data_IF_382617863725
#
_entry.id   IF_382617863725
#
_cell.length_a   1.000
_cell.length_b   1.000
_cell.length_c   1.000
_cell.angle_alpha   90.00
_cell.angle_beta   90.00
_cell.angle_gamma   90.00
#
_symmetry.space_group_name_H-M   'P 1'
#
loop_
_entity.id
_entity.type
_entity.pdbx_description
1 polymer ?
#
# COMPACT_ATOMS: atom_id res chain seq x y z
N UNK A 1 -32.07 16.87 -6.82
CA UNK A 1 -31.07 17.08 -7.35
C UNK A 1 -30.14 16.15 -6.47
N UNK A 2 -29.97 15.10 -6.99
CA UNK A 2 -29.62 13.67 -6.90
C UNK A 2 -27.77 14.35 -6.26
N UNK A 3 -27.33 14.58 -4.74
CA UNK A 3 -26.15 14.53 -4.91
C UNK A 3 -24.87 13.41 -4.62
N UNK A 4 -25.20 12.98 -5.98
CA UNK A 4 -23.99 12.34 -6.23
C UNK A 4 -22.45 11.94 -4.70
N UNK A 5 -23.15 10.90 -3.64
CA UNK A 5 -21.99 10.77 -2.94
C UNK A 5 -21.22 9.87 -3.86
N UNK A 6 -20.80 9.87 -4.62
CA UNK A 6 -19.15 9.41 -4.73
C UNK A 6 -18.32 8.71 -3.49
N UNK A 7 -18.84 7.84 -2.90
CA UNK A 7 -18.14 7.01 -2.10
C UNK A 7 -16.67 6.97 -2.48
N UNK A 8 -15.87 7.47 -2.70
CA UNK A 8 -14.77 6.98 -2.86
C UNK A 8 -14.39 5.69 -1.80
N UNK A 9 -14.93 4.53 -3.08
CA UNK A 9 -14.27 3.36 -2.12
C UNK A 9 -12.91 2.91 -1.66
N UNK A 10 -11.86 3.92 -1.55
CA UNK A 10 -10.42 3.18 -1.04
C UNK A 10 -10.64 3.08 0.61
N UNK A 11 -10.62 1.82 0.19
CA UNK A 11 -10.30 1.20 1.77
C UNK A 11 -8.98 0.92 2.46
N UNK A 12 -7.55 1.76 1.85
CA UNK A 12 -6.69 1.89 2.15
C UNK A 12 -6.65 3.66 3.28
N UNK A 13 -6.42 3.78 3.83
CA UNK A 13 -5.83 4.55 4.83
C UNK A 13 -4.45 4.52 5.10
N UNK A 14 -4.13 5.83 4.37
CA UNK A 14 -2.54 6.05 4.10
C UNK A 14 -2.08 6.81 5.51
N UNK A 15 -0.89 6.47 6.11
CA UNK A 15 -0.10 7.93 6.74
C UNK A 15 0.49 8.78 5.87
N UNK A 16 0.80 9.12 4.64
CA UNK A 16 1.75 10.20 4.13
C UNK A 16 0.52 10.21 3.03
N UNK A 17 0.14 11.77 3.08
CA UNK A 17 -0.31 12.57 2.28
C UNK A 17 0.11 11.96 0.83
N UNK A 18 1.36 12.62 0.31
CA UNK A 18 1.82 12.78 -0.98
C UNK A 18 1.69 11.12 -1.41
N UNK A 19 1.72 9.88 -0.45
CA UNK A 19 1.31 8.45 -1.09
C UNK A 19 -0.11 8.18 -1.80
N UNK A 20 -0.93 8.81 -0.91
CA UNK A 20 -2.54 9.64 -1.56
C UNK A 20 -2.62 10.00 -2.82
N UNK A 21 -2.08 11.18 -2.86
CA UNK A 21 -1.92 11.67 -3.94
C UNK A 21 -1.47 11.55 -4.85
N UNK A 22 -0.07 10.40 -4.64
CA UNK A 22 0.19 9.38 -5.79
C UNK A 22 -0.80 8.46 -6.38
N UNK A 23 -1.49 7.69 -5.19
CA UNK A 23 -2.61 6.58 -5.41
C UNK A 23 -3.59 7.38 -6.54
N UNK A 24 -3.72 8.26 -5.87
CA UNK A 24 -5.43 9.03 -6.08
C UNK A 24 -5.59 9.36 -7.80
N UNK A 25 -4.45 10.84 -7.90
CA UNK A 25 -4.02 11.32 -9.01
C UNK A 25 -2.79 10.69 -10.49
N UNK A 26 -1.90 10.16 -9.34
CA UNK A 26 -0.80 9.83 -9.94
C UNK A 26 0.11 10.76 -10.25
N UNK A 27 0.20 11.54 -8.84
CA UNK A 27 0.78 12.75 -8.64
C UNK A 27 2.35 12.46 -8.20
N UNK A 28 3.08 12.85 -9.20
CA UNK A 28 4.75 12.19 -8.70
C UNK A 28 5.15 12.53 -7.81
N UNK A 29 6.22 12.37 -6.78
CA UNK A 29 6.86 12.65 -5.45
C UNK A 29 8.35 12.06 -5.78
N UNK A 30 8.45 13.31 -5.05
CA UNK A 30 10.77 12.97 -4.90
C UNK A 30 10.38 11.74 -3.96
N UNK A 31 9.88 11.18 -2.97
CA UNK A 31 10.34 9.78 -2.50
C UNK A 31 9.79 8.81 -3.53
N UNK A 32 9.18 8.94 -4.71
CA UNK A 32 8.30 7.77 -5.43
C UNK A 32 9.47 7.73 -6.54
N UNK A 33 11.04 6.94 -6.67
CA UNK A 33 11.48 6.88 -8.06
C UNK A 33 10.65 6.66 -8.97
N UNK A 34 10.61 7.32 -10.29
CA UNK A 34 10.07 6.96 -11.59
C UNK A 34 10.15 5.18 -11.94
N UNK A 35 11.75 4.06 -11.29
CA UNK A 35 11.74 3.13 -11.36
C UNK A 35 10.76 1.70 -11.23
N UNK A 36 9.77 2.85 -9.76
CA UNK A 36 8.89 1.95 -9.07
C UNK A 36 7.93 2.60 -9.07
N UNK A 37 7.37 3.26 -9.98
CA UNK A 37 5.85 4.21 -10.01
C UNK A 37 4.69 3.37 -10.63
N UNK A 38 4.89 2.93 -11.34
CA UNK A 38 4.13 1.51 -11.97
C UNK A 38 3.95 0.37 -11.29
N UNK A 39 5.07 -0.23 -10.77
CA UNK A 39 4.55 -1.59 -9.57
C UNK A 39 4.37 -1.38 -8.56
N UNK A 40 4.47 0.29 -7.76
CA UNK A 40 3.96 0.26 -6.40
C UNK A 40 2.05 0.79 -7.04
N UNK A 41 2.21 2.06 -8.27
CA UNK A 41 0.48 1.90 -8.16
C UNK A 41 -0.28 0.37 -8.20
N UNK A 42 0.38 -0.49 -9.02
CA UNK A 42 -0.29 -2.06 -8.95
C UNK A 42 -0.64 -2.19 -7.65
N UNK A 43 0.33 -2.01 -6.72
CA UNK A 43 0.24 -2.86 -5.28
C UNK A 43 -0.68 -2.11 -4.64
N UNK A 44 -0.79 -0.99 -4.67
CA UNK A 44 -1.28 -0.04 -4.07
C UNK A 44 -3.39 -0.68 -4.63
N UNK A 45 -3.44 -0.75 -6.22
CA UNK A 45 -4.92 -1.45 -6.31
C UNK A 45 -5.19 -2.45 -5.81
N UNK A 46 -4.09 -3.35 -5.57
CA UNK A 46 -4.18 -4.79 -5.20
C UNK A 46 -4.33 -4.75 -3.48
N UNK A 47 -3.95 -4.32 -2.76
CA UNK A 47 -4.16 -3.67 -1.67
C UNK A 47 -5.85 -3.07 -1.37
N UNK A 48 -6.06 -2.37 -2.64
CA UNK A 48 -7.14 -1.76 -2.66
C UNK A 48 -8.54 -2.81 -2.96
N UNK A 49 -8.34 -3.63 -3.52
CA UNK A 49 -8.64 -4.42 -4.10
C UNK A 49 -8.95 -5.70 -2.72
N UNK A 50 -8.26 -6.12 -1.98
CA UNK A 50 -8.31 -6.97 -1.08
C UNK A 50 -9.44 -7.11 -0.31
N UNK A 51 -9.62 -8.20 -0.19
CA UNK A 51 -11.31 -8.58 1.03
C UNK A 51 -10.67 -8.82 2.44
N UNK A 52 -9.38 -9.46 2.15
CA UNK A 52 -8.79 -10.11 3.40
C UNK A 52 -7.32 -10.32 3.44
N UNK A 53 -6.63 -10.29 3.89
CA UNK A 53 -4.96 -10.43 4.07
C UNK A 53 -4.63 -11.31 3.57
N UNK A 54 -5.14 -12.58 3.72
CA UNK A 54 -4.29 -13.97 2.75
C UNK A 54 -4.29 -14.04 1.20
N UNK A 55 -5.28 -12.74 0.68
CA UNK A 55 -5.49 -12.69 -0.77
C UNK A 55 -4.50 -12.23 -1.25
N UNK A 56 -3.29 -11.32 -0.25
CA UNK A 56 -1.79 -10.37 -0.79
C UNK A 56 -1.13 -11.85 -0.40
N UNK A 57 -0.85 -12.86 -0.39
CA UNK A 57 0.01 -13.78 -0.38
C UNK A 57 0.06 -14.52 -2.20
N UNK A 58 -0.92 -13.70 -2.65
CA UNK A 58 -1.25 -14.32 -4.27
C UNK A 58 -0.65 -12.81 -4.58
N UNK A 59 0.37 -12.71 -5.96
CA UNK A 59 0.63 -13.63 -6.44
C UNK A 59 2.20 -13.41 -5.46
N UNK A 60 3.06 -14.80 -5.75
CA UNK A 60 4.26 -15.18 -4.65
C UNK A 60 5.09 -14.01 -4.68
N UNK A 61 5.52 -13.25 -6.04
CA UNK A 61 6.16 -11.71 -5.46
C UNK A 61 5.31 -10.85 -4.88
N UNK A 62 5.07 -10.52 -4.05
CA UNK A 62 3.89 -10.11 -2.77
C UNK A 62 5.41 -10.31 -1.50
N UNK A 63 5.85 -11.60 -1.48
CA UNK A 63 6.50 -11.58 -0.63
C UNK A 63 5.70 -11.09 0.97
N UNK A 64 4.56 -11.92 0.66
CA UNK A 64 3.95 -10.82 2.31
C UNK A 64 4.13 -11.84 3.27
N UNK A 65 4.47 -10.30 4.06
CA UNK A 65 5.41 -11.01 5.42
C UNK A 65 4.50 -10.30 6.60
N UNK A 66 3.96 -10.99 7.91
CA UNK A 66 4.36 -10.48 9.19
C UNK A 66 5.11 -9.89 10.13
N UNK A 67 5.26 -8.42 10.16
CA UNK A 67 6.38 -8.27 10.70
C UNK A 67 6.78 -7.93 12.29
N UNK A 68 7.75 -8.74 12.85
CA UNK A 68 7.63 -8.97 13.77
C UNK A 68 8.42 -7.41 15.04
N UNK A 69 8.86 -7.40 16.10
CA UNK A 69 8.85 -6.35 16.85
C UNK A 69 10.20 -5.39 15.91
N UNK A 70 9.91 -4.14 16.22
CA UNK A 70 9.17 -3.43 16.77
C UNK A 70 7.71 -2.83 16.14
N UNK A 71 7.39 -3.56 14.70
CA UNK A 71 6.55 -3.45 13.90
C UNK A 71 5.35 -4.75 14.45
N UNK A 72 5.43 -5.18 15.30
CA UNK A 72 4.39 -6.18 15.83
C UNK A 72 2.54 -5.96 15.19
N UNK A 73 2.10 -6.80 14.60
CA UNK A 73 0.76 -6.27 13.90
C UNK A 73 0.38 -5.46 12.97
N UNK A 74 1.95 -5.10 12.13
CA UNK A 74 2.30 -4.64 10.43
C UNK A 74 2.38 -5.98 10.09
N UNK A 75 2.16 -5.48 8.72
CA UNK A 75 2.46 -6.46 7.75
C UNK A 75 3.10 -5.62 6.66
N UNK A 76 3.86 -6.57 5.48
CA UNK A 76 4.30 -5.88 4.28
C UNK A 76 4.24 -7.01 3.27
N UNK A 77 4.41 -5.77 2.19
CA UNK A 77 4.23 -6.65 0.46
C UNK A 77 5.54 -5.59 -0.18
N UNK A 78 6.56 -6.68 -1.31
CA UNK A 78 7.29 -6.16 -1.92
C UNK A 78 6.54 -5.33 -2.79
N UNK A 79 7.16 -4.30 -3.47
CA UNK A 79 6.92 -3.30 -4.61
C UNK A 79 8.34 -3.44 -5.50
N UNK A 80 9.36 -4.14 -5.16
CA UNK A 80 10.53 -4.38 -5.58
C UNK A 80 11.58 -4.76 -4.81
N UNK A 81 12.96 -4.91 -5.07
CA UNK A 81 14.11 -5.37 -4.03
C UNK A 81 14.30 -4.32 -3.09
N UNK A 82 14.18 -3.38 -3.13
CA UNK A 82 14.62 -2.00 -2.22
C UNK A 82 13.74 -1.25 -2.20
N UNK A 83 12.22 -1.96 -2.22
CA UNK A 83 10.68 -1.14 -1.13
C UNK A 83 9.77 -2.16 -1.36
N UNK A 84 9.03 -1.68 -0.09
CA UNK A 84 8.09 -2.12 0.47
C UNK A 84 7.11 -1.37 0.81
N UNK A 85 5.89 -1.95 0.65
CA UNK A 85 4.75 -1.62 1.44
C UNK A 85 4.67 -1.91 3.24
N UNK A 86 4.15 -0.86 3.68
CA UNK A 86 3.91 -1.39 5.58
C UNK A 86 3.14 -1.25 5.21
N UNK A 87 2.10 -1.76 6.57
CA UNK A 87 0.41 -1.00 7.06
C UNK A 87 -0.14 -2.60 8.11
N UNK A 88 -1.38 -2.02 8.59
CA UNK A 88 -1.99 -2.46 9.25
C UNK A 88 -2.76 -3.07 8.76
N UNK A 89 -3.49 -4.75 8.50
CA UNK A 89 -4.85 -4.97 8.33
C UNK A 89 -5.67 -4.68 9.73
N UNK A 90 -6.58 -3.89 9.35
CA UNK A 90 -7.61 -3.58 10.64
C UNK A 90 -8.86 -4.28 9.88
N UNK A 91 -10.45 -3.69 10.47
CA UNK A 91 -11.58 -4.21 10.33
C UNK A 91 -12.06 -3.61 9.11
N UNK A 92 -11.74 -2.37 8.86
CA UNK A 92 -12.08 -1.54 7.07
C UNK A 92 -11.20 -2.07 5.68
N UNK A 93 -10.08 -2.66 6.30
CA UNK A 93 -9.06 -3.19 5.11
C UNK A 93 -7.74 -2.65 5.65
N UNK A 94 -7.19 -2.03 5.00
CA UNK A 94 -5.64 -1.45 4.71
C UNK A 94 -5.85 -0.24 5.51
N UNK A 95 -4.80 -0.60 6.84
CA UNK A 95 -4.68 0.80 7.55
C UNK A 95 -2.88 1.28 7.79
N UNK A 96 -3.00 2.48 8.03
CA UNK A 96 -1.69 3.05 8.21
C UNK A 96 -0.71 2.94 7.14
N UNK A 97 -0.48 2.85 6.09
CA UNK A 97 -0.22 2.47 5.18
C UNK A 97 1.35 3.15 4.51
N UNK A 98 2.47 3.05 4.29
CA UNK A 98 3.18 4.06 4.12
C UNK A 98 4.32 3.10 3.11
N UNK A 99 5.32 3.57 2.12
CA UNK A 99 5.97 3.39 1.52
C UNK A 99 7.36 3.45 2.21
N UNK A 100 8.28 1.98 2.65
CA UNK A 100 9.41 2.13 3.13
C UNK A 100 10.46 1.22 2.11
N UNK A 101 11.79 2.76 1.99
CA UNK A 101 12.97 1.81 1.25
C UNK A 101 13.64 0.95 2.00
N UNK A 102 13.25 -0.41 1.90
CA UNK A 102 14.37 -1.52 2.52
C UNK A 102 15.97 -1.06 2.30
N UNK A 103 16.57 -0.58 2.44
CA UNK A 103 17.63 -0.52 2.36
C UNK A 103 18.56 -1.61 3.49
N UNK A 104 18.88 -3.00 2.86
CA UNK A 104 19.64 -3.82 3.19
C UNK A 104 21.05 -3.14 3.45
N UNK A 105 21.41 -2.35 4.20
CA UNK A 105 22.63 -1.77 4.90
C UNK A 105 23.79 -2.90 5.58
#
# INVERSE_FOLDING_TARGET
MQQDHEHDDCRIQFRDDWLYQFYKYGKANRKIPTAISASLGRKLDMLNAADKVGDLRSPPGNRFENLNPPLTGYSSIRVNEKYRLIFKWGENGVEDLYLDPHDYR
#
